data_IF_875946286152
#
_entry.id   IF_875946286152
#
_cell.length_a   1.000
_cell.length_b   1.000
_cell.length_c   1.000
_cell.angle_alpha   90.00
_cell.angle_beta   90.00
_cell.angle_gamma   90.00
#
_symmetry.space_group_name_H-M   'P 1'
#
loop_
_entity.id
_entity.type
_entity.pdbx_description
1 polymer ?
#
# COMPACT_ATOMS: atom_id res chain seq x y z
N UNK A 1 -21.84 -25.05 12.74
CA UNK A 1 -20.57 -24.20 12.32
C UNK A 1 -20.37 -22.38 12.28
N UNK A 2 -20.55 -21.70 13.61
CA UNK A 2 -20.40 -20.60 14.07
C UNK A 2 -19.28 -20.32 12.39
N UNK A 3 -19.18 -19.10 11.98
CA UNK A 3 -18.79 -18.59 11.20
C UNK A 3 -18.51 -17.26 12.10
N UNK A 4 -17.17 -17.18 12.96
CA UNK A 4 -17.22 -15.96 13.45
C UNK A 4 -16.90 -15.12 11.93
N UNK A 5 -18.03 -14.34 11.94
CA UNK A 5 -18.05 -12.54 11.29
C UNK A 5 -16.55 -12.19 11.93
N UNK A 6 -15.23 -12.37 11.63
CA UNK A 6 -14.31 -10.88 12.05
C UNK A 6 -14.64 -9.68 11.25
N UNK A 7 -15.22 -8.95 12.29
CA UNK A 7 -15.95 -7.85 12.40
C UNK A 7 -14.50 -6.98 12.03
N UNK A 8 -14.27 -6.74 10.71
CA UNK A 8 -12.83 -6.13 10.20
C UNK A 8 -13.10 -4.52 10.67
N UNK A 9 -12.33 -3.56 11.41
CA UNK A 9 -12.64 -1.99 11.59
C UNK A 9 -13.48 -1.26 10.32
N UNK A 10 -13.71 0.10 10.65
CA UNK A 10 -14.54 0.13 9.62
C UNK A 10 -13.43 0.70 8.80
N UNK A 11 -11.95 0.59 8.52
CA UNK A 11 -10.93 0.77 7.66
C UNK A 11 -10.62 -0.60 7.21
N UNK A 12 -10.89 -1.73 7.39
CA UNK A 12 -10.53 -3.12 6.75
C UNK A 12 -11.41 -2.96 5.86
N UNK A 13 -12.86 -2.50 6.37
CA UNK A 13 -14.27 -2.89 5.50
C UNK A 13 -14.08 -1.31 3.89
N UNK A 14 -13.57 -0.69 4.57
CA UNK A 14 -13.64 0.46 3.53
C UNK A 14 -12.28 -0.17 2.59
N UNK A 15 -11.11 -0.67 2.95
CA UNK A 15 -10.27 -1.35 1.82
C UNK A 15 -10.56 -2.39 1.29
N UNK A 16 -11.53 -3.25 1.55
CA UNK A 16 -11.59 -4.86 1.37
C UNK A 16 -11.77 -4.73 -0.05
N UNK A 17 -11.37 -5.43 -0.99
CA UNK A 17 -11.79 -5.50 -2.36
C UNK A 17 -10.87 -4.39 -3.69
N UNK A 18 -10.49 -2.92 -2.45
CA UNK A 18 -10.48 -1.61 -3.27
C UNK A 18 -8.95 -1.61 -3.86
N UNK A 19 -8.96 -1.14 -4.91
CA UNK A 19 -7.26 -0.54 -5.80
C UNK A 19 -7.04 1.34 -4.83
N UNK A 20 -5.99 0.96 -4.49
CA UNK A 20 -5.40 1.98 -3.90
C UNK A 20 -4.08 2.63 -4.59
N UNK A 21 -3.83 3.73 -4.71
CA UNK A 21 -3.51 5.04 -5.71
C UNK A 21 -2.87 5.61 -4.70
N UNK A 22 -1.17 5.41 -4.53
CA UNK A 22 -0.26 5.98 -3.47
C UNK A 22 0.43 6.86 -4.45
N UNK A 23 0.67 8.17 -4.08
CA UNK A 23 1.18 9.35 -4.60
C UNK A 23 2.01 9.74 -3.99
N UNK A 24 2.98 10.42 -3.80
CA UNK A 24 4.31 10.76 -3.43
C UNK A 24 5.16 9.47 -2.53
N UNK A 25 4.94 8.37 -2.69
CA UNK A 25 5.58 7.03 -2.72
C UNK A 25 6.71 6.36 -2.52
N UNK A 26 8.11 7.81 -2.07
CA UNK A 26 9.09 7.94 -2.17
C UNK A 26 9.75 8.36 -0.88
N UNK A 27 8.54 8.98 -0.18
CA UNK A 27 8.38 9.22 1.10
C UNK A 27 8.19 8.09 2.67
N UNK A 28 9.02 8.64 3.71
CA UNK A 28 9.04 7.61 4.48
C UNK A 28 7.53 7.22 5.06
N UNK A 29 6.81 7.95 5.06
CA UNK A 29 5.32 7.78 5.37
C UNK A 29 4.67 6.63 3.98
N UNK A 30 5.13 7.06 3.09
CA UNK A 30 4.41 5.98 1.96
C UNK A 30 4.99 5.06 1.86
N UNK A 31 6.13 4.80 1.95
CA UNK A 31 6.75 2.97 2.85
C UNK A 31 6.32 2.54 3.68
N UNK A 32 5.95 2.85 4.72
CA UNK A 32 5.13 2.59 5.42
C UNK A 32 3.90 2.38 5.27
N UNK A 33 3.22 3.03 4.39
CA UNK A 33 1.63 2.63 4.24
C UNK A 33 1.57 1.30 2.93
N UNK A 34 2.71 1.37 2.01
CA UNK A 34 2.79 0.59 1.62
C UNK A 34 3.11 -1.13 1.62
N UNK A 35 3.91 -0.86 3.23
CA UNK A 35 3.78 -2.26 4.30
C UNK A 35 2.72 -2.82 4.61
N UNK A 36 1.99 -1.64 5.46
CA UNK A 36 1.12 -1.61 6.11
C UNK A 36 -0.04 -1.49 5.94
N UNK A 37 -0.30 -1.58 4.30
CA UNK A 37 -1.70 -1.76 4.23
C UNK A 37 -1.98 -3.25 3.85
N UNK A 38 -1.24 -3.98 3.10
CA UNK A 38 -1.55 -5.75 3.27
C UNK A 38 -1.59 -6.13 4.41
N UNK A 39 -0.76 -5.83 5.57
CA UNK A 39 -0.74 -6.15 6.71
C UNK A 39 -1.89 -6.08 7.71
N UNK A 40 -2.65 -4.98 7.17
CA UNK A 40 -3.96 -4.45 8.28
C UNK A 40 -5.13 -4.92 7.29
N UNK A 41 -4.82 -4.63 5.89
CA UNK A 41 -5.93 -4.40 4.83
C UNK A 41 -5.54 -6.16 4.06
N UNK A 42 -5.80 -7.53 4.62
CA UNK A 42 -5.34 -8.78 3.65
C UNK A 42 -6.28 -9.04 2.49
N UNK A 43 -7.63 -8.40 2.85
CA UNK A 43 -8.34 -8.11 1.75
C UNK A 43 -8.14 -7.00 0.26
N UNK A 44 -7.47 -6.42 0.17
CA UNK A 44 -7.09 -5.43 -0.47
C UNK A 44 -6.75 -5.94 -2.12
N UNK A 45 -7.60 -5.10 -2.82
CA UNK A 45 -7.09 -6.14 -4.95
C UNK A 45 -5.96 -5.40 -5.36
N UNK A 46 -5.31 -4.17 -4.89
CA UNK A 46 -4.33 -3.58 -5.51
C UNK A 46 -3.40 -2.44 -4.94
N UNK A 47 -2.04 -2.33 -4.98
CA UNK A 47 -1.65 -0.81 -4.61
C UNK A 47 -0.70 -0.52 -5.87
N UNK A 48 -1.39 0.95 -6.33
CA UNK A 48 -0.65 1.33 -7.83
C UNK A 48 0.64 2.45 -6.63
N UNK A 49 1.59 2.60 -7.50
CA UNK A 49 3.02 3.41 -6.65
C UNK A 49 2.99 4.39 -7.91
N UNK A 50 2.80 5.87 -7.90
CA UNK A 50 3.32 6.71 -8.61
C UNK A 50 4.50 7.22 -7.98
N UNK A 51 5.87 6.84 -9.14
CA UNK A 51 7.02 6.78 -8.94
C UNK A 51 7.79 7.60 -10.09
N UNK A 52 8.36 9.17 -9.57
CA UNK A 52 8.44 9.88 -10.52
C UNK A 52 10.43 9.94 -10.90
N UNK A 53 10.60 10.06 -12.05
CA UNK A 53 12.28 10.49 -11.90
C UNK A 53 12.54 11.85 -11.06
N UNK A 54 13.20 11.87 -10.35
CA UNK A 54 13.66 13.35 -9.23
C UNK A 54 15.32 12.49 -9.00
N UNK A 55 16.64 13.98 -8.84
CA UNK A 55 17.46 14.32 -8.16
C UNK A 55 18.55 12.74 -9.48
N UNK A 56 18.38 12.92 -10.27
CA UNK A 56 19.10 12.02 -11.54
C UNK A 56 18.69 10.58 -11.39
N UNK A 57 17.86 9.82 -10.16
CA UNK A 57 18.13 8.62 -10.49
C UNK A 57 16.19 8.11 -11.36
N UNK A 58 16.89 6.91 -11.88
CA UNK A 58 15.52 6.17 -12.81
C UNK A 58 14.73 6.09 -12.05
N UNK A 59 13.30 5.47 -12.22
CA UNK A 59 11.95 4.94 -11.87
C UNK A 59 12.85 3.58 -11.19
N UNK A 60 13.52 2.50 -12.01
CA UNK A 60 13.56 1.19 -11.19
C UNK A 60 14.75 1.39 -10.03
N UNK A 61 15.18 2.61 -10.32
CA UNK A 61 16.64 2.54 -8.38
C UNK A 61 15.37 3.00 -7.20
N UNK A 62 14.48 3.85 -8.15
CA UNK A 62 13.62 4.73 -6.65
C UNK A 62 12.50 3.75 -6.08
N UNK A 63 12.14 2.08 -6.68
CA UNK A 63 11.06 2.00 -7.01
C UNK A 63 12.42 0.70 -5.66
N UNK A 64 13.21 0.26 -6.27
CA UNK A 64 13.96 -0.40 -4.97
C UNK A 64 14.16 -0.19 -3.56
N UNK A 65 14.62 1.26 -3.51
CA UNK A 65 14.56 2.40 -2.37
C UNK A 65 13.58 2.37 -1.78
N UNK A 66 12.12 1.88 -2.41
CA UNK A 66 10.98 2.00 -1.24
C UNK A 66 10.84 0.81 -0.45
N UNK A 67 11.54 -0.41 -1.31
CA UNK A 67 11.23 -1.55 -0.10
C UNK A 67 12.63 -1.99 0.81
N UNK A 68 13.61 -0.87 0.59
CA UNK A 68 14.70 -1.35 1.27
C UNK A 68 14.53 -0.41 2.29
#
# INVERSE_FOLDING_TARGET
>A
MHLSVDRGTMVHEFYQGENVLITGGTGFVDKVLVQKLPRSCPHLSSIYLLVRRKKGKDVGVRMQEIFD
#
